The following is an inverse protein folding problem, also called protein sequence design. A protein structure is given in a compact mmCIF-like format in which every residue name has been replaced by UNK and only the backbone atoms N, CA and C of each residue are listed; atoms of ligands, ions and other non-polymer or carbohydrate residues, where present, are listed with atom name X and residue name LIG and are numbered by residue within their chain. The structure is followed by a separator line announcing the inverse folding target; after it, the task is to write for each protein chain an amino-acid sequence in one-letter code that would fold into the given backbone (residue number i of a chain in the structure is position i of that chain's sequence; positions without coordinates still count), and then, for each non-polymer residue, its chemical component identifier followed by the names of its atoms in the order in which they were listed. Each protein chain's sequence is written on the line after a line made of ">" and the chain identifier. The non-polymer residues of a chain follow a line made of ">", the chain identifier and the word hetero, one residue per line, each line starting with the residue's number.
data_IF_308339183779
#
_entry.id   IF_308339183779
#
_cell.length_a   1.000
_cell.length_b   1.000
_cell.length_c   1.000
_cell.angle_alpha   90.00
_cell.angle_beta   90.00
_cell.angle_gamma   90.00
#
_symmetry.space_group_name_H-M   'P 1'
#
loop_
_entity.id
_entity.type
_entity.pdbx_description
1 polymer ?
#
# COMPACT_ATOMS: atom_id res chain seq x y z
N UNK A 1 -8.35 -8.70 19.49
CA UNK A 1 -7.84 -6.75 19.06
C UNK A 1 -8.35 -6.38 20.48
N UNK A 2 -7.67 -5.08 21.06
CA UNK A 2 -8.50 -4.46 22.02
C UNK A 2 -9.18 -3.03 21.84
N UNK A 3 -10.06 -2.58 22.52
CA UNK A 3 -11.01 -1.73 22.16
C UNK A 3 -10.14 0.08 21.46
N UNK A 4 -8.80 -0.07 21.77
CA UNK A 4 -7.93 1.08 21.31
C UNK A 4 -7.53 0.70 19.47
N UNK A 5 -7.45 -0.88 19.43
CA UNK A 5 -7.22 -1.39 18.38
C UNK A 5 -8.18 -0.88 16.75
N UNK A 6 -9.01 -1.40 18.01
CA UNK A 6 -10.35 -1.48 17.00
C UNK A 6 -10.73 0.09 16.53
N UNK A 7 -10.89 0.70 17.78
CA UNK A 7 -11.23 2.44 17.13
C UNK A 7 -10.30 3.30 15.72
N UNK A 8 -8.88 2.41 16.27
CA UNK A 8 -7.49 3.09 15.36
C UNK A 8 -8.12 2.67 13.87
N UNK A 9 -8.61 1.29 13.93
CA UNK A 9 -8.40 0.52 12.76
C UNK A 9 -10.11 1.43 12.17
N UNK A 10 -10.99 1.38 12.77
CA UNK A 10 -12.76 2.17 12.60
C UNK A 10 -11.97 3.51 11.93
N UNK A 11 -11.00 4.65 12.55
CA UNK A 11 -10.27 5.64 12.42
C UNK A 11 -9.92 6.03 11.00
N UNK A 12 -8.79 4.41 10.75
CA UNK A 12 -8.08 4.40 9.42
C UNK A 12 -8.96 4.05 8.16
N UNK A 13 -10.11 3.31 8.63
CA UNK A 13 -10.96 3.05 7.50
C UNK A 13 -11.98 4.28 7.02
N UNK A 14 -11.99 5.56 7.87
CA UNK A 14 -12.56 6.58 7.89
C UNK A 14 -11.76 7.58 6.88
N UNK A 15 -10.61 7.59 6.83
CA UNK A 15 -9.82 8.66 6.00
C UNK A 15 -9.72 7.97 4.27
N UNK A 16 -9.67 9.24 3.81
CA UNK A 16 -9.75 9.45 1.99
C UNK A 16 -8.64 8.58 1.51
N UNK A 17 -8.38 8.09 0.31
CA UNK A 17 -7.76 7.45 -0.08
C UNK A 17 -6.03 7.36 0.05
N UNK A 18 -5.63 8.58 -0.52
CA UNK A 18 -4.57 9.44 -0.14
C UNK A 18 -3.90 9.51 1.64
N UNK A 19 -4.76 9.65 2.13
CA UNK A 19 -4.27 10.08 3.58
C UNK A 19 -4.06 8.41 4.10
N UNK A 20 -5.19 7.24 3.60
CA UNK A 20 -4.76 5.75 4.14
C UNK A 20 -2.83 5.35 3.28
N UNK A 21 -3.45 5.77 1.99
CA UNK A 21 -1.55 5.59 1.69
C UNK A 21 -0.66 6.20 2.44
N UNK A 22 -0.41 7.37 2.73
CA UNK A 22 0.47 8.45 3.56
C UNK A 22 0.67 7.28 5.09
N UNK A 23 -0.50 6.96 5.71
CA UNK A 23 -0.46 6.40 6.65
C UNK A 23 -0.03 5.51 7.21
N UNK A 24 -0.33 4.11 6.09
CA UNK A 24 0.25 2.84 5.64
C UNK A 24 2.02 3.29 5.33
N UNK A 25 2.53 4.12 4.68
CA UNK A 25 3.89 3.96 4.40
C UNK A 25 4.52 4.75 5.73
N UNK A 26 3.57 5.23 6.67
CA UNK A 26 4.54 5.76 7.79
C UNK A 26 4.57 4.56 8.75
N UNK A 27 3.64 3.96 8.72
CA UNK A 27 3.40 2.87 10.08
C UNK A 27 4.59 1.30 9.12
N UNK A 28 4.22 1.65 8.15
CA UNK A 28 5.31 -0.21 7.04
C UNK A 28 7.04 0.52 7.45
N UNK A 29 7.37 1.93 7.53
CA UNK A 29 8.56 2.86 7.76
C UNK A 29 8.90 2.16 9.10
N UNK A 30 7.86 2.36 9.88
CA UNK A 30 8.24 2.31 11.70
C UNK A 30 7.93 0.87 12.20
N UNK A 31 7.15 -0.14 11.69
CA UNK A 31 6.92 -1.34 11.67
C UNK A 31 8.82 -2.00 12.01
N UNK A 32 8.83 -3.21 13.06
CA UNK A 32 9.86 -3.76 12.88
C UNK A 32 10.09 -4.46 11.77
N UNK A 33 11.62 -5.11 10.99
CA UNK A 33 12.29 -5.15 9.91
C UNK A 33 10.61 -5.78 9.06
N UNK A 34 10.27 -5.00 8.06
CA UNK A 34 9.01 -5.77 7.54
C UNK A 34 9.53 -6.70 6.88
N UNK A 35 8.95 -8.33 7.48
CA UNK A 35 9.38 -9.01 6.52
C UNK A 35 8.39 -9.82 5.62
N UNK A 36 8.40 -8.90 4.32
CA UNK A 36 7.39 -9.90 3.48
C UNK A 36 7.37 -11.03 3.21
N UNK A 37 7.94 -12.26 3.73
CA UNK A 37 8.20 -13.16 3.55
C UNK A 37 8.91 -13.05 1.99
N UNK A 38 8.88 -14.54 2.00
CA UNK A 38 9.14 -14.95 0.08
C UNK A 38 8.00 -14.37 -0.29
N UNK A 39 8.48 -13.56 -1.63
CA UNK A 39 7.09 -13.08 -2.49
C UNK A 39 6.98 -14.36 -3.33
N UNK A 40 5.60 -14.95 -3.94
CA UNK A 40 6.07 -16.16 -4.60
C UNK A 40 6.12 -15.17 -6.41
N UNK A 41 6.61 -16.08 -7.34
CA UNK A 41 6.36 -15.38 -8.72
C UNK A 41 5.29 -14.93 -9.48
N UNK A 42 4.00 -15.33 -9.36
CA UNK A 42 2.90 -14.98 -9.66
C UNK A 42 2.75 -13.22 -9.18
N UNK A 43 2.72 -13.30 -7.34
CA UNK A 43 2.84 -11.80 -6.86
C UNK A 43 3.66 -10.61 -7.42
N UNK A 44 5.19 -10.96 -7.49
CA UNK A 44 5.81 -10.26 -8.52
C UNK A 44 5.64 -10.58 -9.89
N UNK A 45 4.91 -11.00 -11.04
CA UNK A 45 4.47 -10.89 -12.08
C UNK A 45 3.09 -9.76 -11.79
N UNK A 46 2.42 -10.10 -11.13
CA UNK A 46 0.87 -9.08 -11.15
C UNK A 46 1.46 -7.85 -10.75
N UNK A 47 2.69 -7.23 -9.72
CA UNK A 47 2.79 -6.20 -9.30
C UNK A 47 3.49 -5.82 -10.35
N UNK A 48 4.32 -6.45 -11.18
CA UNK A 48 5.18 -5.56 -12.06
C UNK A 48 4.00 -5.55 -13.07
N UNK A 49 2.78 -6.02 -13.65
CA UNK A 49 2.42 -5.60 -14.32
C UNK A 49 1.56 -4.17 -14.21
N UNK A 50 0.63 -4.43 -12.57
CA UNK A 50 -0.14 -3.12 -12.51
C UNK A 50 0.89 -2.00 -12.36
N UNK A 51 2.66 -1.55 -12.10
CA UNK A 51 3.76 -0.85 -12.24
C UNK A 51 3.34 -0.44 -14.07
N UNK A 52 3.40 -0.93 -14.69
CA UNK A 52 4.25 -1.36 -15.88
C UNK A 52 2.84 -0.47 -16.79
N UNK A 53 1.65 -0.65 -16.55
CA UNK A 53 0.26 0.10 -16.98
C UNK A 53 0.22 1.48 -16.84
N UNK A 54 0.48 1.66 -15.13
CA UNK A 54 0.57 2.94 -14.41
C UNK A 54 1.33 3.94 -15.21
N UNK A 55 2.76 3.07 -15.71
CA UNK A 55 3.86 4.09 -16.20
C UNK A 55 3.53 4.64 -17.77
N UNK A 56 2.73 3.38 -18.68
CA UNK A 56 2.05 3.85 -19.78
C UNK A 56 1.31 4.73 -19.40
N UNK A 57 0.40 5.01 -18.64
CA UNK A 57 -0.60 6.09 -18.18
C UNK A 57 -0.27 6.86 -18.11
N UNK A 58 1.17 7.35 -17.57
CA UNK A 58 1.54 8.70 -17.05
C UNK A 58 2.02 8.99 -18.28
N UNK A 59 2.99 8.14 -19.32
CA UNK A 59 3.60 8.66 -20.72
C UNK A 59 2.37 9.37 -21.53
N UNK A 60 1.52 8.11 -21.49
CA UNK A 60 0.41 8.74 -22.75
C UNK A 60 0.00 9.97 -21.78
N UNK A 61 -0.59 10.43 -20.63
CA UNK A 61 -1.21 11.24 -20.34
C UNK A 61 -0.04 12.81 -20.60
N UNK A 62 0.73 12.79 -20.45
CA UNK A 62 2.04 13.86 -20.78
C UNK A 62 2.85 14.11 -22.25
N UNK A 63 1.78 14.02 -23.12
CA UNK A 63 1.68 14.38 -24.52
C UNK A 63 0.65 15.09 -24.96
#
# INVERSE_FOLDING_TARGET
>A
MTRETTTLLQAFESLPAEEKRAFAQEVLRRSLPFDSGPLADEEIDAASAALFESLDKDDAGAR
#
